data_IF_353394382989
#
_entry.id   IF_353394382989
#
_cell.length_a   1.000
_cell.length_b   1.000
_cell.length_c   1.000
_cell.angle_alpha   90.00
_cell.angle_beta   90.00
_cell.angle_gamma   90.00
#
_symmetry.space_group_name_H-M   'P 1'
#
loop_
_entity.id
_entity.type
_entity.pdbx_description
1 polymer ?
#
# COMPACT_ATOMS: atom_id res chain seq x y z
N UNK A 1 11.91 -0.28 -0.87
CA UNK A 1 12.97 -1.73 -0.35
C UNK A 1 13.97 -0.88 0.43
N UNK A 2 13.98 -1.80 1.90
CA UNK A 2 14.89 -1.22 2.90
C UNK A 2 14.13 -0.80 4.21
N UNK A 3 14.68 -0.61 5.34
CA UNK A 3 14.30 -0.81 6.42
C UNK A 3 12.65 0.40 6.82
N UNK A 4 13.19 1.83 6.16
CA UNK A 4 12.08 2.25 6.44
C UNK A 4 12.61 3.79 5.78
N UNK A 5 11.89 4.82 5.29
CA UNK A 5 12.15 6.38 4.58
C UNK A 5 13.10 7.31 4.96
N UNK A 6 13.63 6.97 5.91
CA UNK A 6 14.25 7.69 7.20
C UNK A 6 15.76 7.20 6.73
N UNK A 7 15.90 5.68 6.33
CA UNK A 7 16.95 5.02 6.42
C UNK A 7 17.60 5.55 5.27
N UNK A 8 19.35 5.58 5.36
CA UNK A 8 20.49 6.19 4.10
C UNK A 8 20.08 5.04 2.75
N UNK A 9 19.83 3.52 3.19
CA UNK A 9 19.86 2.39 2.57
C UNK A 9 18.27 2.52 1.92
N UNK A 10 17.46 2.94 2.02
CA UNK A 10 16.03 3.40 1.51
C UNK A 10 16.04 3.20 -0.10
N UNK A 11 15.34 3.11 -0.91
CA UNK A 11 14.87 3.18 -2.23
C UNK A 11 13.45 2.96 -2.51
N UNK A 12 13.00 3.55 -3.38
CA UNK A 12 11.61 3.63 -3.77
C UNK A 12 12.15 2.40 -5.12
N UNK A 13 11.54 1.18 -6.01
CA UNK A 13 11.97 0.53 -7.03
C UNK A 13 10.26 0.50 -7.50
N UNK A 14 10.35 0.87 -9.23
CA UNK A 14 9.10 0.07 -9.68
C UNK A 14 9.54 -1.04 -10.61
N UNK A 15 8.59 -2.36 -9.80
CA UNK A 15 8.53 -4.11 -9.91
C UNK A 15 6.95 -3.93 -10.26
N UNK A 16 7.22 -5.57 -11.04
CA UNK A 16 5.74 -6.25 -11.00
C UNK A 16 5.43 -6.38 -9.88
N UNK A 17 4.03 -6.68 -9.74
CA UNK A 17 3.49 -7.73 -8.69
C UNK A 17 3.87 -9.09 -8.44
N UNK A 18 4.42 -9.72 -9.58
CA UNK A 18 5.38 -10.83 -9.13
C UNK A 18 6.23 -11.15 -8.55
N UNK A 19 6.99 -9.66 -9.13
CA UNK A 19 8.21 -9.98 -8.57
C UNK A 19 7.86 -9.01 -6.93
N UNK A 20 7.06 -8.71 -6.85
CA UNK A 20 6.87 -7.85 -5.53
C UNK A 20 6.48 -9.20 -4.61
N UNK A 21 5.60 -10.10 -4.44
CA UNK A 21 5.37 -11.48 -4.40
C UNK A 21 6.78 -12.75 -3.88
N UNK A 22 7.30 -12.40 -4.56
CA UNK A 22 8.51 -13.45 -5.07
C UNK A 22 9.58 -12.88 -4.16
N UNK A 23 9.66 -11.49 -3.92
CA UNK A 23 10.36 -10.55 -2.98
C UNK A 23 9.80 -11.29 -1.10
N UNK A 24 8.90 -10.76 -1.21
CA UNK A 24 7.87 -10.91 0.43
C UNK A 24 8.17 -12.46 0.76
N UNK A 25 7.97 -13.51 0.23
CA UNK A 25 7.94 -14.71 0.09
C UNK A 25 9.60 -15.80 0.55
N UNK A 26 10.42 -14.60 -0.03
CA UNK A 26 12.19 -15.24 0.28
C UNK A 26 11.81 -15.10 1.25
N UNK A 27 13.06 -16.46 1.74
CA UNK A 27 13.25 -16.81 3.49
C UNK A 27 14.75 -15.45 3.55
N UNK A 28 15.00 -14.89 2.34
CA UNK A 28 15.64 -13.80 2.80
C UNK A 28 15.14 -12.45 3.48
N UNK A 29 14.97 -12.23 4.75
CA UNK A 29 14.31 -11.18 5.52
C UNK A 29 15.38 -10.03 5.82
N UNK A 30 16.30 -10.00 4.83
CA UNK A 30 17.60 -9.01 5.57
C UNK A 30 17.25 -8.06 4.61
N UNK A 31 16.41 -7.36 4.06
CA UNK A 31 15.83 -6.39 3.40
C UNK A 31 14.25 -6.12 3.07
N UNK A 32 13.33 -6.04 3.68
CA UNK A 32 12.02 -5.66 3.61
C UNK A 32 11.43 -5.13 1.97
N UNK A 33 10.39 -5.77 1.68
CA UNK A 33 10.04 -5.13 0.57
C UNK A 33 8.24 -4.72 1.00
N UNK A 34 8.37 -3.37 0.87
CA UNK A 34 6.86 -2.48 1.70
C UNK A 34 5.75 -1.99 0.60
N UNK A 35 4.93 -2.43 0.20
CA UNK A 35 4.10 -1.24 -0.83
C UNK A 35 3.62 -0.99 0.17
N UNK A 36 3.48 0.44 0.42
CA UNK A 36 3.09 1.37 1.16
C UNK A 36 2.51 2.94 0.76
N UNK A 37 1.39 3.35 1.05
CA UNK A 37 0.88 4.09 0.69
C UNK A 37 0.36 3.70 -0.98
N UNK A 38 0.04 2.78 -1.38
CA UNK A 38 -0.26 2.43 -2.79
C UNK A 38 -1.13 2.95 -3.20
N UNK A 39 -2.11 3.88 -4.31
CA UNK A 39 -3.85 3.46 -4.43
C UNK A 39 -4.12 2.03 -5.06
N UNK A 40 -3.89 0.89 -4.57
CA UNK A 40 -3.77 -0.16 -5.41
C UNK A 40 -5.41 -0.66 -6.00
N UNK A 41 -6.50 -0.28 -5.26
CA UNK A 41 -7.73 -0.21 -5.74
C UNK A 41 -7.99 0.63 -6.36
N UNK A 42 -7.23 1.60 -6.94
CA UNK A 42 -7.70 2.83 -8.66
C UNK A 42 -6.81 2.45 -9.30
N UNK A 43 -5.99 1.16 -9.61
CA UNK A 43 -4.76 1.25 -10.46
C UNK A 43 -5.63 0.86 -11.77
N UNK A 44 -5.62 1.64 -13.07
CA UNK A 44 -6.13 1.03 -14.13
C UNK A 44 -6.17 -0.22 -14.54
N UNK A 45 -6.86 -0.97 -15.25
CA UNK A 45 -6.59 -2.17 -15.65
C UNK A 45 -6.25 -2.12 -17.46
N UNK A 46 -5.42 -2.37 -17.97
CA UNK A 46 -4.43 -2.61 -19.06
C UNK A 46 -5.19 -3.83 -19.49
N UNK A 47 -5.75 -3.60 -21.05
CA UNK A 47 -6.51 -4.71 -21.29
C UNK A 47 -5.93 -6.50 -21.70
N UNK A 48 -4.35 -6.28 -20.71
CA UNK A 48 -4.18 -7.76 -21.26
C UNK A 48 -3.99 -8.50 -19.51
N UNK A 49 -4.35 -7.74 -18.78
CA UNK A 49 -3.97 -7.97 -17.28
C UNK A 49 -5.06 -8.02 -16.37
N UNK A 50 -5.39 -8.58 -15.30
CA UNK A 50 -6.72 -8.44 -14.41
C UNK A 50 -7.02 -7.71 -13.68
N UNK A 51 -8.10 -7.39 -13.78
CA UNK A 51 -8.76 -6.40 -13.55
C UNK A 51 -8.34 -6.15 -11.78
N UNK A 52 -7.67 -5.08 -11.40
CA UNK A 52 -6.85 -5.16 -9.93
C UNK A 52 -8.49 -4.08 -9.30
N UNK A 53 -9.88 -3.74 -9.94
CA UNK A 53 -10.52 -3.06 -10.40
C UNK A 53 -11.92 -3.92 -9.25
N UNK A 54 -11.44 -5.21 -9.19
CA UNK A 54 -11.92 -6.82 -8.43
C UNK A 54 -11.61 -6.50 -6.51
N UNK A 55 -10.25 -5.80 -6.74
CA UNK A 55 -10.15 -5.91 -5.03
C UNK A 55 -10.95 -4.57 -4.61
N UNK A 56 -11.55 -3.99 -5.52
CA UNK A 56 -12.82 -2.74 -4.87
C UNK A 56 -13.64 -3.23 -4.20
N UNK A 57 -14.07 -4.37 -4.91
CA UNK A 57 -15.60 -4.99 -4.83
C UNK A 57 -15.54 -5.49 -2.86
N UNK A 58 -14.14 -5.88 -2.78
CA UNK A 58 -13.77 -6.78 -1.24
C UNK A 58 -14.10 -5.63 -0.13
N UNK A 59 -14.08 -4.61 -0.53
CA UNK A 59 -13.66 -3.23 0.42
C UNK A 59 -14.93 -2.21 0.27
N UNK A 60 -15.08 -1.42 1.71
CA UNK A 60 -16.67 -0.49 1.28
C UNK A 60 -15.59 0.43 2.49
N UNK A 61 -15.67 1.57 1.54
CA UNK A 61 -15.78 2.80 2.67
C UNK A 61 -16.92 3.50 3.61
N UNK A 62 -15.99 3.63 4.98
CA UNK A 62 -16.97 3.18 6.23
C UNK A 62 -17.53 4.62 6.00
N UNK A 63 -18.82 4.30 5.99
CA UNK A 63 -19.60 5.60 6.49
C UNK A 63 -19.56 6.89 7.36
N UNK A 64 -18.52 6.69 8.22
CA UNK A 64 -17.91 7.81 9.09
C UNK A 64 -16.87 8.25 8.28
N UNK A 65 -16.25 8.45 7.00
CA UNK A 65 -16.10 8.98 6.51
C UNK A 65 -16.25 10.17 5.68
N UNK A 66 -17.87 10.17 5.77
CA UNK A 66 -18.71 10.89 5.02
C UNK A 66 -19.12 11.84 6.18
N UNK A 67 -18.91 12.02 7.71
CA UNK A 67 -19.43 12.49 9.01
C UNK A 67 -18.57 14.43 8.55
N UNK A 68 -17.53 14.51 7.94
CA UNK A 68 -17.04 15.69 8.12
C UNK A 68 -17.07 16.73 7.03
N UNK A 69 -18.19 16.59 6.42
CA UNK A 69 -18.90 16.81 5.19
C UNK A 69 -17.71 17.57 3.63
N UNK A 70 -16.66 16.74 4.18
CA UNK A 70 -15.50 16.23 2.50
C UNK A 70 -15.77 15.25 1.79
N UNK A 71 -14.63 15.29 0.80
CA UNK A 71 -14.93 14.39 0.12
C UNK A 71 -13.81 13.03 0.36
N UNK A 72 -14.13 12.01 0.04
CA UNK A 72 -12.94 10.65 0.31
C UNK A 72 -11.64 11.23 -0.95
N UNK A 73 -10.71 11.11 0.58
CA UNK A 73 -9.06 11.97 -0.50
C UNK A 73 -7.99 10.85 -1.03
N UNK A 74 -7.94 9.61 -0.49
CA UNK A 74 -7.19 8.68 -1.17
C UNK A 74 -7.76 7.16 -0.22
N UNK A 75 -7.63 6.49 -1.27
CA UNK A 75 -7.55 4.84 -0.84
C UNK A 75 -6.52 4.28 -1.38
N UNK A 76 -5.90 3.43 -0.21
CA UNK A 76 -4.59 3.27 -0.21
C UNK A 76 -4.14 1.58 0.87
N UNK A 77 -3.76 0.57 -0.37
CA UNK A 77 -3.23 -0.23 0.33
C UNK A 77 -1.80 -0.34 0.95
N UNK A 78 -1.93 -1.14 2.00
CA UNK A 78 -0.34 -1.34 3.00
C UNK A 78 0.26 -2.57 2.75
N UNK A 79 1.17 -3.23 1.89
CA UNK A 79 1.02 -4.26 2.21
C UNK A 79 3.04 -5.05 2.34
N UNK A 80 3.02 -6.04 3.03
CA UNK A 80 4.58 -6.26 2.87
C UNK A 80 4.85 -7.25 4.38
N UNK A 81 6.15 -7.94 3.96
CA UNK A 81 5.94 -8.84 5.19
C UNK A 81 6.41 -8.43 6.24
N UNK A 82 6.39 -9.42 7.46
CA UNK A 82 6.82 -9.48 8.60
C UNK A 82 7.85 -8.42 9.20
N UNK A 83 7.82 -7.40 10.07
CA UNK A 83 8.78 -6.04 10.16
C UNK A 83 8.85 -4.80 9.60
N UNK A 84 8.09 -4.91 8.53
CA UNK A 84 7.74 -3.15 7.79
C UNK A 84 7.17 -2.45 8.88
N UNK A 85 8.09 -1.39 9.01
CA UNK A 85 7.88 -0.36 9.86
C UNK A 85 7.44 1.03 8.62
N UNK A 86 6.86 1.85 9.33
CA UNK A 86 6.47 3.01 8.70
C UNK A 86 6.79 3.62 10.37
N UNK A 87 8.04 4.84 10.07
CA UNK A 87 8.63 5.88 11.13
C UNK A 87 7.01 6.78 11.35
N UNK A 88 7.18 7.30 12.89
CA UNK A 88 6.30 8.33 13.21
C UNK A 88 6.13 9.49 12.54
N UNK A 89 5.01 9.73 12.17
CA UNK A 89 4.97 10.46 11.46
C UNK A 89 3.02 11.60 11.43
N UNK A 90 2.90 12.31 11.01
CA UNK A 90 1.66 12.88 10.69
C UNK A 90 0.84 12.98 9.38
N UNK A 91 -0.36 12.34 9.35
CA UNK A 91 -0.87 12.62 7.81
C UNK A 91 -1.77 14.11 7.92
N UNK A 92 -1.54 15.05 6.51
CA UNK A 92 -2.42 16.45 6.69
C UNK A 92 -3.97 16.21 6.53
N UNK A 93 -4.52 14.62 6.72
CA UNK A 93 -5.91 14.06 6.52
C UNK A 93 -6.37 13.27 7.64
N UNK A 94 -7.66 13.51 8.20
CA UNK A 94 -8.04 11.92 8.77
C UNK A 94 -8.21 10.90 8.27
N UNK A 95 -7.80 10.28 8.78
CA UNK A 95 -7.34 8.37 8.41
C UNK A 95 -8.01 6.86 9.10
N UNK A 96 -8.57 6.30 7.87
CA UNK A 96 -9.44 5.15 8.81
C UNK A 96 -8.06 4.29 8.19
N UNK A 97 -7.40 3.81 9.00
CA UNK A 97 -6.45 2.17 8.61
C UNK A 97 -7.56 1.14 8.96
N UNK A 98 -7.55 0.29 8.16
CA UNK A 98 -8.43 -1.22 8.28
C UNK A 98 -7.21 -2.16 7.76
N UNK A 99 -7.26 -3.52 8.92
CA UNK A 99 -6.17 -4.40 8.83
C UNK A 99 -6.94 -5.62 8.55
#
# INVERSE_FOLDING_TARGET
VGKNYVSSEWKQELITFSEFLERIQSDDHSVPTYLAQHPLFDQASTPYYMDIKELRKDIVIPDYCYAGGGELRSLNAWFGPSGTVTPLHHDPHHNILAQ
#
